data_IF_169765735179
#
_entry.id   IF_169765735179
#
_cell.length_a   1.000
_cell.length_b   1.000
_cell.length_c   1.000
_cell.angle_alpha   90.00
_cell.angle_beta   90.00
_cell.angle_gamma   90.00
#
_symmetry.space_group_name_H-M   'P 1'
#
loop_
_entity.id
_entity.type
_entity.pdbx_description
1 polymer ?
#
# COMPACT_ATOMS: atom_id res chain seq x y z
N UNK A 1 -5.28 3.20 -7.11
CA UNK A 1 -5.27 1.56 -7.55
C UNK A 1 -5.76 0.99 -7.24
N UNK A 2 -6.12 0.02 -7.76
CA UNK A 2 -6.80 -1.17 -7.85
C UNK A 2 -6.03 -2.54 -8.46
N UNK A 3 -5.60 -3.47 -7.62
CA UNK A 3 -4.94 -4.77 -8.31
C UNK A 3 -5.39 -6.12 -7.64
N UNK A 4 -6.07 -6.97 -8.77
CA UNK A 4 -6.12 -8.45 -8.78
C UNK A 4 -5.11 -9.43 -8.43
N UNK A 5 -5.00 -10.10 -7.16
CA UNK A 5 -3.97 -11.16 -7.18
C UNK A 5 -4.17 -12.57 -7.60
N UNK A 6 -3.54 -12.39 -9.12
CA UNK A 6 -3.74 -13.51 -9.78
C UNK A 6 -3.56 -14.68 -9.13
N UNK A 7 -1.90 -14.84 -8.75
CA UNK A 7 -1.29 -15.72 -8.06
C UNK A 7 -0.16 -15.10 -7.33
N UNK A 8 0.10 -15.80 -5.93
CA UNK A 8 0.63 -15.03 -4.94
C UNK A 8 2.04 -15.67 -4.92
N UNK A 9 2.49 -17.13 -5.60
CA UNK A 9 3.73 -17.03 -5.43
C UNK A 9 4.13 -18.13 -4.00
N UNK A 10 5.06 -18.68 -3.68
CA UNK A 10 5.60 -19.00 -2.34
C UNK A 10 5.69 -18.44 -1.11
N UNK A 11 5.98 -17.03 -1.24
CA UNK A 11 6.10 -15.96 -0.38
C UNK A 11 5.32 -15.05 -0.37
N UNK A 12 4.69 -14.90 -1.51
CA UNK A 12 3.35 -13.59 -1.34
C UNK A 12 3.43 -12.38 -1.06
N UNK A 13 4.90 -12.20 -1.06
CA UNK A 13 5.73 -10.90 -0.51
C UNK A 13 5.37 -9.79 -1.90
N UNK A 14 4.27 -8.70 -1.52
CA UNK A 14 3.72 -7.55 -2.22
C UNK A 14 3.07 -6.84 -1.31
N UNK A 15 3.41 -5.42 -1.87
CA UNK A 15 3.04 -3.99 -1.21
C UNK A 15 3.02 -3.22 -1.90
N UNK A 16 1.34 -2.49 -1.84
CA UNK A 16 0.95 -1.57 -2.53
C UNK A 16 0.65 0.03 -1.41
N UNK A 17 1.31 0.57 -2.28
CA UNK A 17 1.48 2.27 -1.42
C UNK A 17 0.94 3.40 -2.01
N UNK A 18 1.57 4.41 -1.53
CA UNK A 18 1.80 5.74 -1.66
C UNK A 18 3.60 6.90 -1.26
N UNK A 19 3.75 6.85 -2.49
CA UNK A 19 5.66 7.31 -1.93
C UNK A 19 5.92 8.77 -2.94
N UNK A 20 6.73 9.49 -2.19
CA UNK A 20 7.56 10.25 -3.73
C UNK A 20 7.74 10.07 -4.85
N UNK A 21 8.05 10.81 -5.82
CA UNK A 21 8.60 10.89 -6.99
C UNK A 21 9.72 10.46 -6.84
N UNK A 22 10.97 10.74 -5.91
CA UNK A 22 12.13 10.12 -5.97
C UNK A 22 12.51 8.87 -5.12
N UNK A 23 11.20 8.39 -4.74
CA UNK A 23 11.45 6.62 -4.40
C UNK A 23 12.13 5.83 -4.93
N UNK A 24 12.99 5.13 -3.60
CA UNK A 24 14.00 4.17 -4.45
C UNK A 24 13.24 2.53 -4.84
N UNK A 25 12.46 2.40 -5.94
CA UNK A 25 11.78 0.92 -6.82
C UNK A 25 12.25 0.08 -5.79
N UNK A 26 13.69 -0.04 -5.59
CA UNK A 26 14.00 -1.41 -5.15
C UNK A 26 13.38 -1.17 -3.64
N UNK A 27 12.95 -0.73 -2.96
CA UNK A 27 11.98 -0.86 -1.63
C UNK A 27 11.03 -0.96 -2.09
N UNK A 28 10.42 -2.05 -0.50
CA UNK A 28 8.51 -1.73 -0.49
C UNK A 28 7.72 -0.49 -0.32
N UNK A 29 6.92 0.17 -0.62
CA UNK A 29 6.68 0.93 0.71
C UNK A 29 6.05 1.19 1.42
N UNK A 30 5.87 1.97 2.25
CA UNK A 30 6.10 2.42 3.99
C UNK A 30 7.64 2.39 4.73
N UNK A 31 8.06 1.68 3.42
CA UNK A 31 9.55 1.58 4.35
C UNK A 31 10.71 3.41 4.52
N UNK A 32 10.62 3.84 3.53
CA UNK A 32 11.02 5.21 3.95
C UNK A 32 10.07 6.46 4.45
N UNK A 33 10.54 7.07 4.84
CA UNK A 33 9.76 8.46 5.26
C UNK A 33 8.95 8.95 4.16
N UNK A 34 7.87 9.94 4.84
CA UNK A 34 6.89 10.23 3.44
C UNK A 34 6.01 9.19 2.89
N UNK A 35 6.16 7.98 3.16
CA UNK A 35 5.51 6.95 2.42
C UNK A 35 5.04 6.16 3.39
N UNK A 36 4.15 5.45 2.38
CA UNK A 36 3.04 4.21 3.25
C UNK A 36 3.06 2.86 2.54
N UNK A 37 2.72 2.00 2.76
CA UNK A 37 2.48 0.62 2.52
C UNK A 37 2.06 -0.15 3.20
N UNK A 38 0.77 -0.84 2.67
CA UNK A 38 0.10 -1.90 2.60
C UNK A 38 0.79 -3.58 2.20
N UNK A 39 1.55 -4.35 3.16
CA UNK A 39 1.81 -5.63 2.68
C UNK A 39 1.10 -6.47 3.05
N UNK A 40 1.00 -7.38 2.03
CA UNK A 40 -0.12 -8.40 2.00
C UNK A 40 0.27 -9.59 2.40
N UNK A 41 1.44 -9.53 2.59
CA UNK A 41 2.12 -11.29 3.24
C UNK A 41 1.77 -11.17 4.47
N UNK A 42 1.87 -10.10 5.09
CA UNK A 42 2.09 -10.30 6.93
C UNK A 42 0.99 -9.28 7.39
N UNK A 43 -0.56 -8.88 6.37
CA UNK A 43 -1.48 -7.97 6.79
C UNK A 43 -1.00 -6.78 7.66
N UNK A 44 0.37 -6.07 7.18
CA UNK A 44 0.62 -4.92 7.69
C UNK A 44 0.82 -3.24 7.24
N UNK A 45 0.09 -2.91 7.56
CA UNK A 45 0.74 -1.18 7.57
C UNK A 45 2.30 -1.01 8.06
N UNK A 46 2.99 -0.33 6.95
CA UNK A 46 4.04 0.82 6.92
C UNK A 46 3.85 2.10 6.94
N UNK A 47 4.46 2.58 7.56
CA UNK A 47 4.36 3.92 7.73
C UNK A 47 5.42 4.89 8.18
N UNK A 48 5.75 6.27 8.16
CA UNK A 48 6.49 7.00 9.13
C UNK A 48 6.50 6.67 10.56
N UNK A 49 7.70 6.91 10.90
CA UNK A 49 7.60 6.12 12.43
C UNK A 49 7.35 4.71 12.62
N UNK A 50 6.74 3.84 11.60
CA UNK A 50 6.41 2.37 11.84
C UNK A 50 7.08 1.75 10.77
N UNK A 51 7.85 2.37 9.80
CA UNK A 51 8.67 1.78 8.96
C UNK A 51 9.31 0.44 8.92
N UNK A 52 10.11 -0.33 10.66
CA UNK A 52 10.52 -1.34 10.35
C UNK A 52 9.83 -2.60 10.95
N UNK A 53 8.15 -2.28 11.81
CA UNK A 53 7.93 -3.60 12.62
C UNK A 53 6.48 -3.10 11.64
N UNK A 54 5.94 -2.51 10.81
CA UNK A 54 4.85 -2.31 10.34
C UNK A 54 3.48 -1.93 11.57
N UNK A 55 2.42 -2.10 11.28
CA UNK A 55 1.40 -2.84 12.02
C UNK A 55 0.38 -3.55 11.52
N UNK A 56 -0.07 -4.49 12.28
CA UNK A 56 -1.07 -5.28 12.24
C UNK A 56 -2.23 -5.03 12.15
N UNK A 57 -2.74 -5.21 11.00
CA UNK A 57 -4.19 -5.03 11.13
C UNK A 57 -5.19 -6.84 10.62
N UNK A 58 -6.09 -6.67 11.62
CA UNK A 58 -6.93 -7.89 11.86
C UNK A 58 -7.35 -8.73 10.43
N UNK A 59 -7.26 -9.67 9.65
CA UNK A 59 -8.34 -10.06 8.55
C UNK A 59 -7.33 -9.51 7.46
N UNK A 60 -5.98 -8.58 7.43
CA UNK A 60 -5.68 -7.92 6.17
C UNK A 60 -4.87 -8.43 5.64
N UNK A 61 -4.69 -10.15 5.68
CA UNK A 61 -3.39 -10.94 4.69
C UNK A 61 -4.44 -11.12 3.85
N UNK A 62 -4.14 -10.73 2.26
CA UNK A 62 -4.75 -10.97 0.91
C UNK A 62 -4.00 -12.02 0.26
N UNK A 63 -4.72 -12.92 -0.81
CA UNK A 63 -4.41 -14.19 -1.34
C UNK A 63 -5.06 -14.01 -2.70
N UNK A 64 -4.83 -15.44 -3.51
CA UNK A 64 -5.15 -15.38 -5.03
C UNK A 64 -6.50 -15.41 -4.90
N UNK A 65 -6.62 -14.56 -5.97
CA UNK A 65 -8.51 -14.32 -5.82
C UNK A 65 -8.77 -12.34 -5.15
N UNK A 66 -8.11 -12.19 -4.01
CA UNK A 66 -8.45 -11.07 -3.49
C UNK A 66 -7.95 -9.50 -4.38
N UNK A 67 -9.02 -8.78 -4.18
CA UNK A 67 -8.61 -7.60 -4.35
C UNK A 67 -8.21 -6.53 -3.64
N UNK A 68 -7.03 -6.10 -3.72
CA UNK A 68 -6.21 -5.19 -3.13
C UNK A 68 -6.61 -3.32 -3.73
N UNK A 69 -6.76 -2.38 -2.76
CA UNK A 69 -6.80 -1.13 -3.48
C UNK A 69 -6.22 0.02 -2.55
N UNK A 70 -5.59 1.28 -2.89
CA UNK A 70 -5.01 2.07 -2.02
C UNK A 70 -5.21 3.64 -3.16
N UNK A 71 -6.20 4.27 -2.35
CA UNK A 71 -6.73 5.45 -2.51
C UNK A 71 -6.02 6.67 -1.61
N UNK A 72 -6.02 7.86 -2.34
CA UNK A 72 -5.11 8.93 -1.73
C UNK A 72 -6.05 10.21 -2.09
N UNK A 73 -7.43 10.42 -0.66
CA UNK A 73 -7.99 11.48 -0.46
C UNK A 73 -7.45 13.20 -0.49
N UNK A 74 -7.50 13.66 -1.44
CA UNK A 74 -7.17 15.29 -1.62
C UNK A 74 -8.16 16.28 -0.77
N UNK A 75 -9.78 15.85 -0.94
CA UNK A 75 -11.02 16.35 -0.72
C UNK A 75 -10.21 17.15 1.02
N UNK A 76 -9.77 16.76 1.52
CA UNK A 76 -9.45 16.62 3.36
C UNK A 76 -7.99 17.41 3.48
N UNK A 77 -7.48 18.15 2.64
CA UNK A 77 -6.07 18.64 2.90
C UNK A 77 -6.15 19.87 4.28
N UNK A 78 -6.10 19.04 5.39
CA UNK A 78 -5.78 19.93 6.43
C UNK A 78 -4.69 19.77 6.79
N UNK A 79 -3.89 21.00 7.52
CA UNK A 79 -2.36 21.34 7.02
C UNK A 79 -1.17 20.48 6.85
N UNK A 80 -1.55 20.38 5.18
CA UNK A 80 -0.80 19.76 4.58
C UNK A 80 -0.50 18.11 4.49
N UNK A 81 -1.65 17.49 4.94
CA UNK A 81 -1.86 16.13 5.33
C UNK A 81 -3.10 15.47 4.30
N UNK A 82 -2.26 14.65 3.79
CA UNK A 82 -3.48 13.16 2.89
C UNK A 82 -3.95 12.31 3.67
N UNK A 83 -4.98 11.71 3.47
CA UNK A 83 -5.66 10.46 3.60
C UNK A 83 -4.95 9.35 2.40
N UNK A 84 -4.61 8.36 3.44
CA UNK A 84 -4.03 7.43 2.16
C UNK A 84 -5.19 5.98 2.85
N UNK A 85 -5.80 5.56 1.95
CA UNK A 85 -7.38 4.55 2.51
C UNK A 85 -6.89 3.23 1.42
N UNK A 86 -6.52 1.91 2.40
CA UNK A 86 -6.47 0.74 2.01
C UNK A 86 -7.59 0.01 2.29
N UNK A 87 -8.12 -0.79 1.29
CA UNK A 87 -8.82 -1.86 1.18
C UNK A 87 -8.86 -3.07 0.69
N UNK A 88 -9.21 -4.31 1.20
CA UNK A 88 -8.84 -5.22 0.97
C UNK A 88 -10.48 -6.00 0.30
N UNK A 89 -10.52 -6.48 -0.93
CA UNK A 89 -12.45 -7.22 -1.17
C UNK A 89 -13.63 -5.88 -0.85
N UNK A 90 -12.86 -5.10 -1.57
CA UNK A 90 -13.60 -3.09 -0.83
C UNK A 90 -13.75 -3.00 0.50
N UNK A 91 -13.85 -3.79 1.17
CA UNK A 91 -13.86 -3.22 2.94
C UNK A 91 -12.41 -2.63 2.93
N UNK A 92 -12.90 -1.42 3.67
CA UNK A 92 -11.80 -0.74 4.22
C UNK A 92 -10.72 -1.32 5.45
N UNK A 93 -9.60 -1.50 5.32
CA UNK A 93 -9.01 -2.09 6.57
C UNK A 93 -8.14 -0.80 6.88
N UNK A 94 -7.76 0.66 6.45
CA UNK A 94 -7.06 1.20 7.15
C UNK A 94 -6.52 2.59 6.43
N UNK A 95 -7.19 3.10 7.26
CA UNK A 95 -7.13 4.96 7.24
C UNK A 95 -5.29 5.82 7.90
N UNK A 96 -5.01 6.16 6.84
CA UNK A 96 -3.50 7.13 7.36
C UNK A 96 -3.21 8.34 6.71
N UNK A 97 -2.94 9.09 7.62
CA UNK A 97 -2.46 10.60 7.30
C UNK A 97 -1.54 10.74 6.92
N UNK A 98 -0.83 10.91 6.15
CA UNK A 98 0.78 10.99 5.38
C UNK A 98 0.57 12.71 5.77
N UNK A 99 1.85 13.30 5.47
CA UNK A 99 2.29 14.70 5.36
C UNK A 99 2.63 14.68 3.85
N UNK A 100 2.05 15.52 2.63
CA UNK A 100 1.91 15.20 1.87
C UNK A 100 3.17 15.68 1.16
N UNK A 101 3.94 14.71 0.80
CA UNK A 101 5.08 15.26 -0.60
C UNK A 101 4.63 16.04 -1.55
N UNK A 102 5.31 16.66 -2.09
CA UNK A 102 4.69 17.81 -3.10
C UNK A 102 3.97 16.93 -4.38
N UNK A 103 4.54 15.69 -5.08
CA UNK A 103 4.06 14.60 -5.81
C UNK A 103 3.74 13.32 -5.18
N UNK A 104 2.73 12.92 -5.14
CA UNK A 104 2.30 11.59 -4.90
C UNK A 104 2.16 10.18 -5.36
N UNK A 105 2.57 9.58 -5.70
CA UNK A 105 2.48 8.42 -7.03
C UNK A 105 2.09 7.00 -6.10
N UNK A 106 1.15 6.30 -6.94
CA UNK A 106 0.62 5.24 -6.50
C UNK A 106 1.82 3.66 -6.75
N UNK A 107 1.81 2.82 -5.70
CA UNK A 107 3.22 1.87 -6.08
C UNK A 107 2.94 0.83 -5.91
N UNK A 108 3.01 0.01 -6.52
CA UNK A 108 3.38 -1.45 -6.77
C UNK A 108 4.10 -2.04 -6.44
N UNK A 109 4.77 -3.10 -5.16
CA UNK A 109 5.91 -3.52 -5.34
C UNK A 109 5.99 -5.30 -4.93
N UNK A 110 6.42 -6.04 -5.97
CA UNK A 110 6.07 -7.60 -5.67
C UNK A 110 7.34 -8.31 -5.99
N UNK A 111 7.70 -9.66 -5.17
CA UNK A 111 8.29 -10.58 -5.52
C UNK A 111 8.27 -11.13 -6.49
N UNK A 112 9.35 -11.59 -7.44
CA UNK A 112 9.34 -12.12 -9.08
C UNK A 112 8.49 -13.24 -9.25
N UNK A 113 7.69 -14.20 -7.96
CA UNK A 113 6.72 -15.44 -8.38
C UNK A 113 5.66 -14.60 -8.40
N UNK A 114 5.15 -13.42 -8.19
CA UNK A 114 3.56 -13.03 -7.53
C UNK A 114 3.32 -12.48 -9.33
N UNK A 115 1.90 -13.09 -9.26
CA UNK A 115 1.55 -11.95 -10.47
C UNK A 115 0.66 -11.54 -10.15
N UNK A 116 0.34 -10.12 -10.56
CA UNK A 116 -0.85 -9.11 -10.27
C UNK A 116 -1.39 -8.56 -11.44
N UNK A 117 -2.87 -8.33 -11.27
CA UNK A 117 -3.27 -7.16 -12.42
C UNK A 117 -3.72 -6.06 -12.07
N UNK A 118 -3.47 -5.05 -12.33
CA UNK A 118 -3.84 -3.61 -12.02
C UNK A 118 -4.98 -3.41 -12.77
N UNK A 119 -6.41 -3.32 -11.99
CA UNK A 119 -7.96 -3.15 -12.63
C UNK A 119 -7.42 -1.72 -13.49
N UNK A 120 -8.04 -1.32 -14.48
CA UNK A 120 -8.49 -0.27 -14.83
C UNK A 120 -9.87 0.51 -14.10
N UNK A 121 -9.72 1.82 -13.78
CA UNK A 121 -10.91 2.38 -13.55
C UNK A 121 -12.42 2.37 -14.35
#
# INVERSE_FOLDING_TARGET
LQVLIQETGERRIAALGAVHESYDCHKMPGWDSGTVGYHIDEGKIFETGFHKLGREVEGAMAYRGDLIACEVDFRGVLEGKVSVLFFLNGIEIRVLQCSIPREINYFLSFHWDLKALQCSP
#
